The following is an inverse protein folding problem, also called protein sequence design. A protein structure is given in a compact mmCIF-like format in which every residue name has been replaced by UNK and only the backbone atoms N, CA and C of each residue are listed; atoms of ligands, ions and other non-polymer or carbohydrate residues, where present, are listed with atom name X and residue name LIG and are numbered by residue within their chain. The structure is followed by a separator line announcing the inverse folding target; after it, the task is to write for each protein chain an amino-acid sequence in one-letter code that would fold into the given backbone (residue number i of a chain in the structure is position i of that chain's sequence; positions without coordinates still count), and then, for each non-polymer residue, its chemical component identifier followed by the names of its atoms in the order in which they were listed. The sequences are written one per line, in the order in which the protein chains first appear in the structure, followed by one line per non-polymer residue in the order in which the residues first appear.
data_IF_975529469792
#
_entry.id   IF_975529469792
#
_cell.length_a   1.000
_cell.length_b   1.000
_cell.length_c   1.000
_cell.angle_alpha   90.00
_cell.angle_beta   90.00
_cell.angle_gamma   90.00
#
_symmetry.space_group_name_H-M   'P 1'
#
loop_
_entity.id
_entity.type
_entity.pdbx_description
1 polymer ?
#
# COMPACT_ATOMS: atom_id res chain seq x y z
N UNK A 1 -32.86 -9.82 38.62
CA UNK A 1 -32.57 -10.13 37.86
C UNK A 1 -32.82 -8.71 36.49
N UNK A 2 -31.69 -8.30 36.11
CA UNK A 2 -31.91 -6.96 35.61
C UNK A 2 -31.09 -7.13 34.14
N UNK A 3 -31.72 -7.14 33.30
CA UNK A 3 -31.48 -7.92 31.66
C UNK A 3 -30.09 -6.52 31.32
N UNK A 4 -29.14 -7.49 31.11
CA UNK A 4 -28.04 -6.77 30.70
C UNK A 4 -28.08 -7.01 28.40
N UNK A 5 -28.83 -6.24 28.22
CA UNK A 5 -28.96 -6.57 26.52
C UNK A 5 -28.68 -4.76 25.92
N UNK A 6 -27.89 -4.90 25.65
CA UNK A 6 -27.70 -3.00 24.89
C UNK A 6 -26.38 -2.94 24.46
N UNK A 7 -25.19 -3.64 24.86
CA UNK A 7 -23.58 -3.15 24.27
C UNK A 7 -23.36 -3.92 23.36
N UNK A 8 -23.93 -3.69 22.39
CA UNK A 8 -23.15 -4.37 21.01
C UNK A 8 -23.86 -3.28 19.70
N UNK A 9 -22.65 -2.82 19.10
CA UNK A 9 -23.02 -1.77 17.79
C UNK A 9 -22.30 -0.72 18.36
N UNK A 10 -21.34 -0.24 17.21
CA UNK A 10 -20.72 0.82 17.07
C UNK A 10 -18.85 0.88 17.50
N UNK A 11 -18.33 0.02 16.92
CA UNK A 11 -16.86 -0.25 16.70
C UNK A 11 -16.35 -0.29 15.47
N UNK A 12 -17.28 -0.59 14.57
CA UNK A 12 -17.11 -1.07 12.91
C UNK A 12 -16.47 0.50 11.99
N UNK A 13 -16.61 1.68 12.56
CA UNK A 13 -16.50 2.65 11.81
C UNK A 13 -15.57 3.62 12.02
N UNK A 14 -14.35 2.97 12.49
CA UNK A 14 -13.30 3.42 12.69
C UNK A 14 -11.83 3.09 12.17
N UNK A 15 -11.91 2.17 11.29
CA UNK A 15 -10.88 1.99 10.36
C UNK A 15 -11.15 2.00 8.96
N UNK A 16 -10.50 2.91 8.28
CA UNK A 16 -11.16 3.09 6.55
C UNK A 16 -10.25 1.84 5.97
N UNK A 17 -10.19 0.29 6.16
CA UNK A 17 -9.77 -0.18 5.30
C UNK A 17 -9.97 -0.69 3.99
N UNK A 18 -9.13 -0.17 2.88
CA UNK A 18 -9.74 -0.51 1.17
C UNK A 18 -9.29 -1.38 0.81
N UNK A 19 -10.34 -2.20 0.05
CA UNK A 19 -9.77 -3.26 -0.77
C UNK A 19 -8.35 -2.89 -1.71
N UNK A 20 -7.40 -3.51 -1.45
CA UNK A 20 -6.20 -3.15 -2.47
C UNK A 20 -6.86 -3.49 -3.88
N UNK A 21 -5.58 -2.28 -4.95
CA UNK A 21 -6.23 -1.92 -6.33
C UNK A 21 -4.82 -2.70 -6.74
N UNK A 22 -5.48 -3.84 -8.16
CA UNK A 22 -4.73 -4.37 -9.03
C UNK A 22 -3.99 -3.00 -9.92
N UNK A 23 -2.85 -2.93 -10.22
CA UNK A 23 -2.41 -1.61 -11.07
C UNK A 23 -2.09 -2.98 -12.35
N UNK A 24 -2.05 -1.83 -13.58
CA UNK A 24 -1.12 -2.77 -14.94
C UNK A 24 0.06 -1.87 -14.88
N UNK A 25 1.43 -1.82 -14.67
CA UNK A 25 2.67 -1.11 -15.01
C UNK A 25 2.38 -0.77 -16.59
N UNK A 26 2.87 0.18 -16.80
CA UNK A 26 3.34 0.70 -18.21
C UNK A 26 4.26 -0.15 -18.87
N UNK A 27 4.20 -0.25 -20.01
CA UNK A 27 4.58 -1.18 -20.75
C UNK A 27 5.83 -0.75 -21.38
N UNK A 28 5.72 0.46 -21.87
CA UNK A 28 6.57 1.27 -22.67
C UNK A 28 6.71 2.97 -22.10
N UNK A 29 7.41 3.65 -22.15
CA UNK A 29 7.33 5.11 -22.16
C UNK A 29 6.13 6.06 -22.76
N UNK A 30 5.65 5.62 -24.13
CA UNK A 30 4.97 6.11 -24.85
C UNK A 30 3.49 6.12 -24.22
N UNK A 31 2.97 4.81 -23.69
CA UNK A 31 1.69 4.51 -22.89
C UNK A 31 2.02 5.08 -21.78
N UNK A 32 2.92 5.40 -20.65
CA UNK A 32 3.04 5.81 -19.62
C UNK A 32 2.62 7.47 -19.82
N UNK A 33 3.35 7.93 -20.53
CA UNK A 33 2.76 9.76 -21.13
C UNK A 33 1.64 9.76 -21.57
N UNK A 34 0.72 8.52 -22.09
CA UNK A 34 -0.75 9.01 -22.42
C UNK A 34 -1.10 9.17 -21.02
N UNK A 35 -1.27 7.67 -20.51
CA UNK A 35 -1.82 7.60 -19.23
C UNK A 35 -1.96 9.31 -18.23
N UNK A 36 -0.43 9.78 -18.21
CA UNK A 36 -0.07 10.52 -16.79
C UNK A 36 0.05 11.86 -17.39
N UNK A 37 0.05 12.18 -18.87
CA UNK A 37 -0.13 13.51 -19.55
C UNK A 37 -1.38 13.69 -19.82
N UNK A 38 -2.64 13.71 -19.22
CA UNK A 38 -3.93 13.15 -19.37
C UNK A 38 -4.63 14.48 -19.48
N UNK A 39 -4.38 15.49 -19.50
CA UNK A 39 -5.08 17.37 -19.68
C UNK A 39 -5.94 17.38 -17.94
N UNK A 40 -5.21 16.85 -16.64
CA UNK A 40 -6.27 16.33 -15.47
C UNK A 40 -6.75 17.19 -15.06
N UNK A 41 -8.07 17.71 -14.94
CA UNK A 41 -9.10 18.36 -14.34
C UNK A 41 -10.16 17.79 -13.60
N UNK A 42 -10.54 17.94 -12.13
CA UNK A 42 -11.24 17.77 -10.99
C UNK A 42 -12.10 18.85 -11.33
N UNK A 43 -11.55 20.26 -11.50
CA UNK A 43 -12.67 21.47 -11.04
C UNK A 43 -11.91 23.17 -11.78
N UNK A 44 -11.34 22.56 -12.99
CA UNK A 44 -11.27 24.14 -14.06
C UNK A 44 -11.14 23.67 -15.11
N UNK A 45 -11.39 24.59 -16.29
CA UNK A 45 -11.58 24.15 -17.75
C UNK A 45 -10.50 24.39 -18.78
N UNK A 46 -9.41 25.04 -18.62
CA UNK A 46 -7.61 25.55 -19.43
C UNK A 46 -6.47 24.60 -19.06
N UNK A 47 -6.74 23.33 -19.68
CA UNK A 47 -5.03 22.75 -19.54
C UNK A 47 -5.41 21.65 -20.46
N UNK A 48 -4.05 21.41 -21.36
CA UNK A 48 -4.16 20.83 -22.75
C UNK A 48 -3.41 19.55 -21.63
N UNK A 49 -3.82 18.69 -22.32
CA UNK A 49 -3.87 17.30 -22.13
C UNK A 49 -2.24 17.11 -23.44
N UNK A 50 -1.40 16.21 -23.33
CA UNK A 50 -0.19 16.42 -24.37
C UNK A 50 0.91 17.77 -24.20
N UNK A 51 0.53 18.50 -23.12
CA UNK A 51 1.20 19.47 -23.11
C UNK A 51 3.25 19.35 -22.78
N UNK A 52 3.09 17.82 -22.42
CA UNK A 52 4.72 17.26 -22.61
C UNK A 52 5.16 17.55 -20.75
N UNK A 53 3.95 17.53 -20.08
CA UNK A 53 4.29 17.74 -18.92
C UNK A 53 3.26 17.26 -17.74
N UNK A 54 3.60 16.29 -16.67
CA UNK A 54 2.51 15.66 -16.31
C UNK A 54 2.75 16.34 -14.72
N UNK A 55 1.45 17.02 -14.19
CA UNK A 55 0.99 17.60 -13.15
C UNK A 55 0.67 16.80 -12.09
N UNK A 56 0.75 17.41 -10.43
CA UNK A 56 0.10 16.52 -9.64
C UNK A 56 -1.11 16.32 -9.83
N UNK A 57 -2.01 17.03 -10.53
CA UNK A 57 -3.36 16.97 -11.27
C UNK A 57 -3.57 16.03 -11.68
N UNK A 58 -3.01 15.88 -12.69
CA UNK A 58 -3.14 14.37 -13.48
C UNK A 58 -2.69 13.05 -13.21
N UNK A 59 -1.37 13.28 -12.45
CA UNK A 59 -1.07 11.87 -11.38
C UNK A 59 -2.17 11.77 -10.95
N UNK A 60 -3.01 12.68 -9.12
CA UNK A 60 -3.93 12.78 -9.05
C UNK A 60 -4.86 11.87 -9.81
N UNK A 61 -5.68 12.51 -10.99
CA UNK A 61 -6.48 11.91 -11.58
C UNK A 61 -6.28 10.40 -12.25
N UNK A 62 -4.69 10.07 -12.72
CA UNK A 62 -4.53 8.74 -13.01
C UNK A 62 -4.72 7.55 -12.23
N UNK A 63 -4.20 8.18 -11.05
CA UNK A 63 -4.00 6.94 -9.42
C UNK A 63 -5.35 7.51 -9.19
N UNK A 64 -6.45 7.83 -9.29
CA UNK A 64 -7.64 8.22 -8.59
C UNK A 64 -7.46 8.55 -7.43
N UNK A 65 -7.08 9.33 -6.53
CA UNK A 65 -6.31 9.79 -5.30
C UNK A 65 -6.60 11.53 -5.66
N UNK A 66 -7.14 12.11 -4.69
CA UNK A 66 -7.23 13.52 -4.71
C UNK A 66 -5.84 14.31 -3.94
N UNK A 67 -5.66 13.97 -3.16
CA UNK A 67 -5.02 14.85 -1.69
C UNK A 67 -3.90 14.16 -1.18
N UNK A 68 -4.17 12.37 -1.37
CA UNK A 68 -3.29 11.65 -1.19
C UNK A 68 -1.85 11.57 -1.37
N UNK A 69 -0.90 12.22 -1.10
CA UNK A 69 0.78 12.23 -1.70
C UNK A 69 0.84 11.46 -1.89
N UNK A 70 1.26 10.87 -0.88
CA UNK A 70 1.84 9.15 -0.64
C UNK A 70 1.75 8.14 -1.19
N UNK A 71 0.52 8.12 -1.40
CA UNK A 71 -0.73 7.39 -2.15
C UNK A 71 -0.28 7.43 -3.85
N UNK A 72 -0.68 8.73 -4.02
CA UNK A 72 -0.22 9.34 -5.34
C UNK A 72 1.55 9.27 -6.10
N UNK A 73 2.56 9.05 -4.87
CA UNK A 73 3.96 8.79 -5.33
C UNK A 73 3.92 7.14 -5.48
N UNK A 74 3.44 6.04 -4.97
CA UNK A 74 3.00 4.98 -4.68
C UNK A 74 2.95 3.98 -5.89
N UNK A 75 1.40 5.14 -6.06
CA UNK A 75 1.22 4.50 -7.66
C UNK A 75 1.85 4.94 -8.79
N UNK A 76 3.07 5.99 -8.80
CA UNK A 76 3.59 6.76 -9.80
C UNK A 76 4.42 5.56 -9.60
N UNK A 77 5.30 5.17 -8.41
CA UNK A 77 6.17 4.15 -8.72
C UNK A 77 6.01 2.77 -8.77
N UNK A 78 5.03 2.27 -8.27
CA UNK A 78 4.55 0.67 -8.69
C UNK A 78 4.04 0.59 -10.08
N UNK A 79 3.42 1.37 -11.02
CA UNK A 79 3.08 2.24 -12.28
C UNK A 79 4.46 2.15 -13.46
N UNK A 80 5.52 2.51 -13.06
CA UNK A 80 6.98 2.58 -13.62
C UNK A 80 7.57 1.43 -13.47
N UNK A 81 7.05 0.09 -12.86
CA UNK A 81 8.03 -0.82 -11.91
C UNK A 81 8.42 -1.68 -13.42
N UNK A 82 7.77 -1.74 -14.56
CA UNK A 82 8.49 -2.60 -15.58
C UNK A 82 9.18 -1.68 -16.44
N UNK A 83 9.17 -0.40 -16.52
CA UNK A 83 10.71 0.24 -17.30
C UNK A 83 11.61 0.58 -16.87
N UNK A 84 12.87 0.04 -17.63
CA UNK A 84 14.20 0.50 -17.69
C UNK A 84 14.05 2.29 -17.19
N UNK A 85 15.49 2.05 -16.33
CA UNK A 85 15.65 2.99 -15.89
C UNK A 85 16.00 4.61 -16.90
N UNK A 86 16.56 3.85 -18.27
CA UNK A 86 16.28 5.16 -19.28
C UNK A 86 15.21 5.80 -19.36
N UNK A 87 14.44 4.59 -19.62
CA UNK A 87 12.87 5.07 -19.61
C UNK A 87 11.89 5.17 -18.25
N UNK A 88 12.24 5.04 -17.37
CA UNK A 88 12.07 6.17 -16.06
C UNK A 88 12.20 7.44 -15.75
N UNK A 89 13.67 7.62 -16.28
CA UNK A 89 13.97 8.79 -16.44
C UNK A 89 14.08 9.63 -17.78
N UNK A 90 12.75 9.13 -18.65
CA UNK A 90 12.13 10.17 -19.61
C UNK A 90 10.78 10.61 -19.00
N UNK A 91 10.44 10.07 -18.01
CA UNK A 91 9.04 10.02 -17.41
C UNK A 91 9.56 11.30 -16.11
N UNK A 92 10.63 11.11 -15.44
CA UNK A 92 11.04 11.98 -14.53
C UNK A 92 10.98 13.64 -15.13
N UNK A 93 12.02 13.67 -16.09
CA UNK A 93 12.20 15.05 -16.77
C UNK A 93 11.06 15.84 -17.26
N UNK A 94 9.99 14.52 -17.41
CA UNK A 94 8.25 15.18 -17.68
C UNK A 94 7.77 16.00 -16.89
N UNK A 95 8.08 14.89 -15.61
CA UNK A 95 7.51 15.73 -14.03
C UNK A 95 7.48 17.14 -14.01
N UNK A 96 6.24 18.02 -13.58
CA UNK A 96 6.14 19.09 -13.10
C UNK A 96 7.08 19.22 -11.85
N UNK A 97 8.02 20.51 -11.21
CA UNK A 97 8.89 20.81 -10.50
C UNK A 97 8.35 19.68 -9.09
N UNK A 98 6.91 21.05 -8.84
CA UNK A 98 5.99 20.03 -7.41
C UNK A 98 6.16 18.72 -7.33
N UNK A 99 6.02 17.89 -8.05
CA UNK A 99 5.71 16.55 -8.60
C UNK A 99 7.36 15.96 -8.31
N UNK A 100 8.05 16.34 -8.84
CA UNK A 100 9.77 15.81 -8.18
C UNK A 100 10.50 16.26 -7.08
N UNK A 101 9.96 17.61 -6.44
CA UNK A 101 9.62 17.75 -4.92
C UNK A 101 8.97 17.14 -3.71
N UNK A 102 7.66 16.54 -4.58
CA UNK A 102 6.50 15.78 -4.04
C UNK A 102 7.31 14.28 -3.65
N UNK A 103 7.96 13.62 -4.85
CA UNK A 103 8.53 12.68 -5.13
C UNK A 103 9.80 12.32 -4.12
N UNK A 104 10.60 13.79 -4.19
CA UNK A 104 11.68 13.37 -3.10
C UNK A 104 11.36 13.40 -2.02
N UNK A 105 10.20 13.76 -1.43
CA UNK A 105 10.08 13.89 0.11
C UNK A 105 9.37 12.44 0.81
N UNK A 106 8.28 11.88 -0.18
CA UNK A 106 7.12 10.97 -0.23
C UNK A 106 7.38 9.83 -1.08
N UNK A 107 8.45 9.05 -1.87
CA UNK A 107 9.11 8.17 -2.01
C UNK A 107 8.96 6.83 -1.47
N UNK A 108 8.30 6.25 -1.69
CA UNK A 108 8.30 4.57 -0.98
C UNK A 108 9.76 3.96 -1.14
N UNK A 109 9.69 3.13 -0.07
CA UNK A 109 11.19 2.96 -0.20
C UNK A 109 10.93 1.28 -0.67
N UNK A 110 11.87 0.89 -1.51
CA UNK A 110 11.97 -0.39 -1.93
C UNK A 110 12.57 -1.49 -1.32
N UNK A 111 12.46 -2.50 -0.55
CA UNK A 111 12.81 -3.36 0.16
C UNK A 111 12.46 -4.73 -0.30
N UNK A 112 13.54 -5.81 0.39
CA UNK A 112 13.09 -7.05 0.23
C UNK A 112 11.85 -7.49 1.66
N UNK A 113 11.78 -8.23 1.32
CA UNK A 113 10.40 -8.86 2.55
C UNK A 113 11.41 -9.23 3.68
N UNK A 114 12.94 -9.56 3.92
CA UNK A 114 13.54 -9.77 4.91
C UNK A 114 14.17 -8.45 5.58
N UNK A 115 14.30 -7.44 4.40
CA UNK A 115 14.32 -6.09 5.04
C UNK A 115 13.29 -5.51 5.45
N UNK A 116 11.95 -5.59 5.05
CA UNK A 116 11.13 -4.88 5.46
C UNK A 116 10.62 -5.43 7.18
N UNK A 117 10.93 -6.54 6.67
CA UNK A 117 10.58 -7.28 8.51
C UNK A 117 11.48 -6.14 9.72
N UNK A 118 12.88 -6.17 9.07
CA UNK A 118 13.55 -5.92 10.45
C UNK A 118 13.71 -4.47 10.48
N UNK A 119 13.60 -3.72 8.90
CA UNK A 119 13.83 -2.09 8.95
C UNK A 119 12.82 -0.78 8.25
N UNK A 120 11.57 -1.74 8.38
CA UNK A 120 10.15 -0.99 7.91
C UNK A 120 10.29 -0.24 9.14
N UNK A 121 9.75 1.32 8.66
CA UNK A 121 9.53 2.40 9.61
C UNK A 121 8.12 2.00 9.66
N UNK A 122 7.37 2.53 10.64
CA UNK A 122 5.87 2.25 11.12
C UNK A 122 5.27 3.70 10.04
N UNK A 123 4.30 3.60 8.90
CA UNK A 123 4.00 4.84 8.92
C UNK A 123 4.64 4.89 7.23
N UNK A 124 5.90 4.64 6.88
CA UNK A 124 6.16 4.66 5.62
C UNK A 124 5.52 3.95 4.42
N UNK A 125 5.62 4.32 3.46
CA UNK A 125 5.43 3.71 2.05
C UNK A 125 6.45 3.15 1.82
N UNK A 126 5.91 1.86 1.85
CA UNK A 126 7.15 1.00 0.87
C UNK A 126 7.05 -0.02 0.03
N UNK A 127 7.83 -0.37 -1.03
CA UNK A 127 7.21 -1.51 -2.22
C UNK A 127 8.23 -2.54 -2.16
N UNK A 128 7.60 -3.91 -1.87
CA UNK A 128 7.90 -5.33 -1.56
C UNK A 128 7.83 -6.09 -2.68
N UNK A 129 9.14 -7.06 -3.11
CA UNK A 129 8.49 -7.60 -4.24
C UNK A 129 8.96 -9.44 -3.58
N UNK A 130 8.31 -10.47 -3.85
CA UNK A 130 8.36 -11.56 -3.63
C UNK A 130 6.87 -12.65 -3.97
N UNK A 131 7.51 -13.90 -3.29
CA UNK A 131 6.42 -14.98 -3.73
C UNK A 131 5.47 -15.00 -2.50
N UNK A 132 4.18 -14.90 -3.11
CA UNK A 132 3.02 -14.93 -2.40
C UNK A 132 2.45 -16.12 -1.48
N UNK A 133 1.81 -16.89 -0.62
CA UNK A 133 1.58 -17.61 0.11
C UNK A 133 -0.02 -17.25 0.85
N UNK A 134 -0.71 -17.64 0.94
CA UNK A 134 -1.78 -17.22 1.83
C UNK A 134 -1.59 -18.34 3.23
N UNK A 135 -1.90 -16.88 4.16
CA UNK A 135 -1.77 -17.62 5.78
C UNK A 135 -3.45 -18.54 6.10
N UNK A 136 -3.27 -19.91 6.04
CA UNK A 136 -4.30 -20.78 5.77
C UNK A 136 -5.16 -20.79 7.16
N UNK A 137 -4.35 -20.54 8.49
CA UNK A 137 -5.37 -20.97 9.78
C UNK A 137 -5.50 -19.26 10.76
N UNK A 138 -6.07 -18.65 10.88
CA UNK A 138 -6.34 -18.05 12.33
C UNK A 138 -5.61 -18.12 13.64
N UNK A 139 -5.54 -20.12 13.64
CA UNK A 139 -4.78 -20.25 14.93
C UNK A 139 -3.28 -20.19 15.04
N UNK A 140 -2.70 -19.66 13.63
CA UNK A 140 -1.51 -19.43 13.51
C UNK A 140 -0.87 -18.24 13.54
N UNK A 141 -2.03 -17.69 13.86
CA UNK A 141 -1.37 -15.70 13.64
C UNK A 141 -1.77 -14.66 15.20
N UNK A 142 -0.88 -14.66 15.98
CA UNK A 142 -1.39 -14.08 17.54
C UNK A 142 -1.33 -12.54 17.70
N UNK A 143 -0.87 -12.33 15.96
CA UNK A 143 -0.94 -10.50 16.34
C UNK A 143 -1.81 -9.59 16.28
N UNK A 144 -1.34 -8.30 17.09
CA UNK A 144 -2.77 -7.60 17.23
C UNK A 144 -2.83 -5.93 16.75
N UNK A 145 -3.33 -5.52 16.48
CA UNK A 145 -3.64 -4.05 15.95
C UNK A 145 -4.26 -3.28 16.61
N UNK A 146 -3.72 -2.12 16.93
CA UNK A 146 -4.61 -0.73 17.88
C UNK A 146 -4.99 0.42 17.28
N UNK A 147 -6.52 -0.10 17.36
CA UNK A 147 -7.80 0.26 16.41
C UNK A 147 -8.10 1.71 17.75
N UNK A 148 -8.18 2.92 17.78
CA UNK A 148 -8.61 4.02 18.34
C UNK A 148 -9.64 4.14 18.72
N UNK A 149 -10.86 4.38 19.33
CA UNK A 149 -12.09 4.56 19.24
C UNK A 149 -12.19 5.91 20.17
N UNK A 150 -13.14 6.86 19.82
CA UNK A 150 -13.50 8.02 20.39
C UNK A 150 -14.65 7.60 21.21
N UNK A 151 -15.04 7.84 22.10
CA UNK A 151 -16.17 8.09 22.70
C UNK A 151 -15.96 9.34 23.80
N UNK A 152 -17.31 10.30 23.26
CA UNK A 152 -17.54 11.41 23.27
C UNK A 152 -15.84 12.39 23.10
N UNK A 153 -15.06 13.01 23.74
CA UNK A 153 -13.98 13.48 23.61
C UNK A 153 -12.64 13.37 24.13
N UNK A 154 -13.37 11.85 24.54
CA UNK A 154 -11.85 10.62 24.91
C UNK A 154 -11.42 9.54 23.73
N UNK A 155 -9.92 9.54 23.56
CA UNK A 155 -9.22 8.17 22.69
C UNK A 155 -8.69 7.53 23.43
N UNK A 156 -10.03 6.20 23.34
CA UNK A 156 -9.37 5.04 24.15
C UNK A 156 -9.03 4.00 22.85
N UNK A 157 -8.18 3.53 23.19
CA UNK A 157 -7.33 2.53 22.23
C UNK A 157 -8.11 0.91 22.71
N UNK A 158 -8.79 0.19 21.93
CA UNK A 158 -8.58 -1.22 21.55
C UNK A 158 -7.62 -2.31 20.84
N UNK A 159 -7.20 -3.54 21.29
CA UNK A 159 -6.21 -3.78 20.68
C UNK A 159 -7.47 -5.18 20.35
N UNK A 160 -7.27 -5.84 18.80
CA UNK A 160 -8.25 -6.20 17.75
C UNK A 160 -6.96 -7.25 17.40
N UNK A 161 -7.68 -8.81 17.12
CA UNK A 161 -6.23 -9.74 16.08
C UNK A 161 -7.00 -9.57 14.79
N UNK A 162 -5.60 -8.74 14.01
CA UNK A 162 -5.35 -8.59 12.83
C UNK A 162 -6.39 -9.33 11.48
N UNK A 163 -5.84 -10.51 12.14
CA UNK A 163 -7.04 -11.60 11.08
C UNK A 163 -8.55 -11.40 11.29
N UNK A 164 -9.06 -10.64 12.50
CA UNK A 164 -10.49 -10.31 12.11
C UNK A 164 -10.59 -8.97 11.18
N UNK A 165 -9.60 -7.99 10.75
CA UNK A 165 -9.54 -7.43 9.63
C UNK A 165 -9.22 -7.15 8.52
N UNK A 166 -8.33 -8.30 8.19
CA UNK A 166 -8.04 -8.96 7.06
C UNK A 166 -7.25 -10.03 6.48
N UNK A 167 -7.19 -10.52 5.87
CA UNK A 167 -6.94 -11.21 4.88
C UNK A 167 -5.08 -11.39 4.38
N UNK A 168 -4.62 -12.35 5.48
CA UNK A 168 -2.68 -12.00 5.17
C UNK A 168 -2.33 -12.95 4.45
N UNK A 169 -0.85 -12.83 3.99
CA UNK A 169 -0.01 -13.59 3.13
C UNK A 169 1.43 -13.45 3.54
N UNK A 170 1.81 -14.39 3.43
CA UNK A 170 3.38 -14.59 3.07
C UNK A 170 3.92 -13.80 2.34
N UNK A 171 4.60 -12.76 2.14
CA UNK A 171 5.52 -12.79 0.78
C UNK A 171 6.96 -12.88 1.09
N UNK A 172 7.74 -13.94 0.41
CA UNK A 172 8.63 -14.57 0.55
C UNK A 172 9.74 -14.17 -0.15
N UNK A 173 10.95 -14.18 0.37
CA UNK A 173 12.19 -13.61 -0.27
C UNK A 173 13.05 -15.04 -1.72
N UNK A 174 13.34 -14.97 -2.63
CA UNK A 174 13.87 -16.42 -2.93
C UNK A 174 15.29 -16.71 -2.27
N UNK A 175 15.97 -15.70 -1.86
CA UNK A 175 17.36 -15.92 -1.65
C UNK A 175 17.34 -16.33 0.15
N UNK A 176 16.77 -15.59 1.07
CA UNK A 176 16.60 -16.07 2.12
C UNK A 176 15.62 -16.99 3.06
N UNK A 177 14.25 -17.16 2.35
CA UNK A 177 13.11 -18.16 2.79
C UNK A 177 12.79 -17.41 3.55
N UNK A 178 13.28 -16.27 4.30
CA UNK A 178 12.57 -15.27 5.26
C UNK A 178 11.46 -14.55 4.18
N UNK A 179 10.03 -14.21 5.73
CA UNK A 179 8.98 -13.97 4.93
C UNK A 179 8.55 -12.57 5.64
N UNK A 180 7.82 -11.86 4.72
CA UNK A 180 7.55 -10.67 5.17
C UNK A 180 5.71 -10.23 5.39
N UNK A 181 5.03 -10.28 6.24
CA UNK A 181 3.06 -9.96 6.11
C UNK A 181 2.42 -9.14 5.40
N UNK A 182 1.74 -9.40 4.47
CA UNK A 182 1.00 -8.06 3.51
C UNK A 182 -0.39 -9.16 4.31
N UNK A 183 -1.37 -7.60 3.96
CA UNK A 183 -2.44 -7.56 4.53
C UNK A 183 -3.47 -6.96 3.82
N UNK A 184 -4.57 -7.64 3.34
CA UNK A 184 -5.39 -7.34 2.72
C UNK A 184 -7.29 -7.54 2.92
N UNK A 185 -7.82 -6.06 3.08
CA UNK A 185 -9.02 -6.20 3.46
C UNK A 185 -9.52 -7.11 3.65
N UNK A 186 -10.03 -7.76 4.53
CA UNK A 186 -10.87 -9.22 4.47
C UNK A 186 -11.90 -9.28 3.30
N UNK A 187 -12.22 -10.55 2.83
CA UNK A 187 -13.31 -10.95 2.38
C UNK A 187 -13.08 -10.00 0.45
N UNK A 188 -11.83 -10.32 0.41
CA UNK A 188 -11.28 -9.42 -0.79
C UNK A 188 -10.89 -10.88 -1.77
N UNK A 189 -10.92 -11.01 -2.65
CA UNK A 189 -10.73 -12.05 -3.77
C UNK A 189 -9.37 -12.21 -3.25
N UNK A 190 -9.13 -13.67 -3.45
CA UNK A 190 -7.74 -14.63 -2.85
C UNK A 190 -6.37 -14.30 -3.73
N UNK A 191 -5.26 -13.83 -3.48
CA UNK A 191 -4.46 -13.64 -4.26
C UNK A 191 -3.53 -15.27 -4.89
N UNK A 192 -2.93 -14.85 -5.98
CA UNK A 192 -2.64 -16.19 -6.37
C UNK A 192 -1.31 -16.59 -6.14
N UNK A 193 -0.87 -17.79 -5.88
CA UNK A 193 0.32 -18.13 -5.48
C UNK A 193 1.48 -17.94 -6.32
N UNK A 194 2.45 -17.06 -6.32
CA UNK A 194 2.82 -16.48 -7.90
C UNK A 194 4.07 -15.10 -6.79
N UNK A 195 4.95 -15.08 -7.81
CA UNK A 195 5.41 -13.42 -8.10
C UNK A 195 4.75 -12.41 -7.80
N UNK A 196 4.75 -11.39 -6.95
CA UNK A 196 4.20 -10.25 -6.84
C UNK A 196 5.24 -8.86 -6.05
N UNK A 197 4.60 -8.33 -6.53
CA UNK A 197 5.52 -6.67 -6.16
C UNK A 197 3.92 -5.88 -5.54
N UNK A 198 3.95 -5.73 -4.38
CA UNK A 198 2.94 -4.68 -3.60
C UNK A 198 3.48 -3.42 -2.86
N UNK A 199 2.61 -2.34 -3.41
CA UNK A 199 2.88 -1.25 -2.50
C UNK A 199 1.91 -1.01 -1.47
N UNK A 200 2.43 -0.46 -0.59
CA UNK A 200 1.51 0.18 0.75
C UNK A 200 2.47 1.00 1.92
N UNK A 201 1.44 0.63 2.74
CA UNK A 201 1.69 1.81 4.21
C UNK A 201 2.46 0.14 5.11
N UNK A 202 3.39 0.36 5.74
CA UNK A 202 3.40 -0.17 6.93
C UNK A 202 3.28 0.35 7.97
N UNK A 203 2.47 -0.96 8.88
CA UNK A 203 1.71 -0.49 10.17
C UNK A 203 2.33 -1.40 11.38
N UNK A 204 2.05 -1.22 12.22
CA UNK A 204 2.68 -1.66 13.68
C UNK A 204 2.28 -2.82 13.74
N UNK A 205 2.38 -3.83 14.79
CA UNK A 205 1.98 -5.09 15.02
C UNK A 205 2.55 -5.54 16.46
N UNK A 206 1.14 -5.55 17.65
CA UNK A 206 1.66 -6.20 18.52
C UNK A 206 1.47 -7.25 19.13
N UNK A 207 2.02 -8.21 19.87
CA UNK A 207 1.85 -8.90 20.96
C UNK A 207 0.94 -8.81 22.31
N UNK A 208 -0.05 -10.01 22.48
CA UNK A 208 -0.81 -9.47 23.89
C UNK A 208 0.10 -9.95 24.61
N UNK A 209 1.00 -10.60 24.98
CA UNK A 209 1.94 -10.81 26.25
C UNK A 209 2.56 -10.23 26.86
N UNK A 210 3.70 -9.20 25.96
CA UNK A 210 4.62 -8.38 26.55
C UNK A 210 4.86 -6.60 26.14
N UNK A 211 4.97 -6.42 27.81
CA UNK A 211 5.20 -5.14 27.82
C UNK A 211 6.67 -4.84 27.19
N UNK A 212 7.42 -5.49 26.62
CA UNK A 212 8.71 -5.13 25.92
C UNK A 212 9.29 -6.26 24.26
N UNK A 213 8.05 -7.02 24.50
CA UNK A 213 8.53 -7.51 22.76
C UNK A 213 8.77 -6.47 21.81
N UNK A 214 9.61 -7.64 20.68
CA UNK A 214 9.92 -6.72 19.25
C UNK A 214 8.72 -6.18 18.59
N UNK A 215 8.81 -4.42 18.66
CA UNK A 215 7.26 -4.37 17.53
C UNK A 215 6.87 -5.09 16.32
N UNK A 216 6.54 -6.05 16.15
CA UNK A 216 6.65 -6.13 14.62
C UNK A 216 6.29 -5.52 13.63
N UNK A 217 6.09 -5.58 12.52
CA UNK A 217 5.34 -4.75 11.32
C UNK A 217 5.01 -5.58 10.15
N UNK A 218 3.99 -5.14 9.97
CA UNK A 218 3.05 -5.84 8.42
C UNK A 218 3.10 -4.29 7.35
N UNK A 219 3.04 -4.64 6.06
CA UNK A 219 2.16 -4.08 5.08
C UNK A 219 0.76 -4.39 5.24
N UNK A 220 -0.10 -2.92 4.95
CA UNK A 220 -1.11 -2.95 4.49
C UNK A 220 -1.15 -2.48 3.34
N UNK A 221 -1.55 -3.62 2.70
CA UNK A 221 -1.09 -3.47 0.83
C UNK A 221 -2.60 -2.49 0.33
N UNK A 222 -2.29 -1.78 -0.81
CA UNK A 222 -3.30 -0.73 -1.26
C UNK A 222 -2.99 -0.73 -3.07
N UNK A 223 -1.30 -1.08 -3.16
CA UNK A 223 -1.49 -1.71 -4.64
C UNK A 223 -0.62 -2.96 -4.94
N UNK A 224 -1.49 -3.85 -5.94
CA UNK A 224 -0.66 -5.19 -6.15
C UNK A 224 0.20 -5.00 -7.59
N UNK A 225 0.50 -5.66 -8.26
CA UNK A 225 0.63 -5.98 -9.73
C UNK A 225 1.41 -7.37 -9.81
N UNK A 226 1.45 -8.37 -10.35
CA UNK A 226 1.97 -9.46 -10.80
C UNK A 226 3.28 -8.92 -11.63
N UNK A 227 4.52 -9.68 -11.07
CA UNK A 227 5.63 -9.39 -11.86
C UNK A 227 5.85 -10.16 -13.21
N UNK A 228 5.89 -9.72 -14.09
CA UNK A 228 5.97 -10.25 -15.71
C UNK A 228 7.72 -10.85 -15.23
N UNK A 229 7.97 -12.08 -15.69
CA UNK A 229 9.30 -12.89 -15.81
C UNK A 229 9.54 -12.15 -17.09
N UNK A 230 10.51 -11.16 -17.33
CA UNK A 230 11.22 -10.44 -17.92
C UNK A 230 12.36 -11.54 -18.15
N UNK A 231 12.08 -12.38 -19.72
CA UNK A 231 13.52 -12.98 -20.14
C UNK A 231 14.59 -12.60 -20.13
N UNK A 232 15.05 -13.08 -19.16
CA UNK A 232 16.57 -13.15 -19.15
C UNK A 232 17.58 -13.20 -20.60
#
# INVERSE_FOLDING_TARGET
MVCLSGFVIFVVSIINIYPMKSIVPFANVTDALTSLDNGGRFYNWVSKANDGKISTSELAKAAGVFTDKERMMLFLEMSLMQLSDDEKQQIWERLSTDLVQSFQKHAPQQMLPSEARLHAKPSSMVVVKGFTRWVESKDQFSGFIMVPIMIDKVTSFTMIPIVEQYDLYELRDHESDEYFLIAQAKGSERLPDQTMQFGGVIRELRSRQDKKSERGVFLEAIYYAPVSQVGE
#
